data_IF_757683642071
#
_entry.id   IF_757683642071
#
_cell.length_a   1.000
_cell.length_b   1.000
_cell.length_c   1.000
_cell.angle_alpha   90.00
_cell.angle_beta   90.00
_cell.angle_gamma   90.00
#
_symmetry.space_group_name_H-M   'P 1'
#
loop_
_entity.id
_entity.type
_entity.pdbx_description
1 polymer ?
#
# COMPACT_ATOMS: atom_id res chain seq x y z
N UNK A 1 69.50 7.51 23.48
CA UNK A 1 69.72 6.75 24.42
C UNK A 1 68.94 5.52 24.37
N UNK A 2 69.08 4.16 23.80
CA UNK A 2 68.08 3.24 23.31
C UNK A 2 67.57 2.51 24.91
N UNK A 3 67.15 1.30 24.44
CA UNK A 3 67.09 -0.06 25.32
C UNK A 3 65.80 -0.59 24.61
N UNK A 4 65.95 -1.20 23.78
CA UNK A 4 64.94 -2.44 23.29
C UNK A 4 65.01 -3.75 24.37
N UNK A 5 64.09 -4.61 25.10
CA UNK A 5 64.30 -6.30 25.29
C UNK A 5 62.56 -6.80 24.96
N UNK A 6 62.78 -7.99 24.12
CA UNK A 6 61.67 -9.12 23.90
C UNK A 6 60.71 -9.19 25.07
N UNK A 7 59.82 -10.18 24.28
CA UNK A 7 59.25 -11.23 23.57
C UNK A 7 58.58 -12.45 23.90
N UNK A 8 58.61 -13.26 22.63
CA UNK A 8 57.78 -14.38 22.94
C UNK A 8 56.30 -14.89 23.69
N UNK A 9 55.95 -15.74 23.39
CA UNK A 9 55.69 -16.74 22.15
C UNK A 9 54.43 -16.76 21.79
N UNK A 10 54.05 -17.95 20.92
CA UNK A 10 53.07 -18.70 20.37
C UNK A 10 51.93 -19.59 21.60
N UNK A 11 50.49 -19.86 21.00
CA UNK A 11 49.79 -20.89 21.17
C UNK A 11 48.45 -21.01 20.25
N UNK A 12 48.91 -21.97 18.73
CA UNK A 12 48.54 -23.50 19.19
C UNK A 12 46.60 -23.49 19.60
N UNK A 13 45.78 -23.84 18.74
CA UNK A 13 44.94 -24.87 18.47
C UNK A 13 43.41 -24.23 19.29
N UNK A 14 42.39 -24.09 18.32
CA UNK A 14 41.23 -25.28 17.87
C UNK A 14 41.07 -24.86 16.97
N UNK A 15 40.91 -25.68 16.08
CA UNK A 15 39.81 -26.01 14.74
C UNK A 15 39.31 -26.85 15.28
N UNK A 16 37.66 -27.08 15.52
CA UNK A 16 36.61 -27.37 15.65
C UNK A 16 36.35 -28.45 14.43
N UNK A 17 36.88 -29.37 14.19
CA UNK A 17 36.46 -30.24 12.89
C UNK A 17 34.93 -30.49 13.27
N UNK A 18 33.97 -31.02 12.79
CA UNK A 18 32.92 -31.69 12.66
C UNK A 18 32.38 -32.48 11.24
N UNK A 19 33.25 -33.30 11.70
CA UNK A 19 32.67 -34.87 10.81
C UNK A 19 31.67 -35.37 11.20
N UNK A 20 30.88 -35.30 10.53
CA UNK A 20 29.47 -36.55 10.49
C UNK A 20 28.30 -36.11 9.10
N UNK A 21 29.22 -36.71 8.49
CA UNK A 21 28.16 -36.50 6.85
C UNK A 21 26.78 -37.75 7.35
N UNK A 22 26.18 -37.80 6.41
CA UNK A 22 25.21 -38.75 5.86
C UNK A 22 23.53 -38.91 7.04
N UNK A 23 22.41 -38.90 6.58
CA UNK A 23 21.53 -39.46 5.17
C UNK A 23 20.71 -38.95 4.98
N UNK A 24 20.20 -38.68 3.87
CA UNK A 24 18.87 -38.49 3.10
C UNK A 24 17.59 -38.61 3.93
N UNK A 25 16.92 -37.52 3.90
CA UNK A 25 15.63 -37.84 3.50
C UNK A 25 14.84 -36.41 3.48
N UNK A 26 14.76 -36.14 1.83
CA UNK A 26 13.72 -34.99 1.78
C UNK A 26 12.13 -35.57 2.33
N UNK A 27 11.46 -34.90 2.91
CA UNK A 27 10.43 -35.20 3.16
C UNK A 27 9.21 -33.74 2.76
N UNK A 28 8.77 -34.10 1.32
CA UNK A 28 8.37 -33.05 0.87
C UNK A 28 6.50 -33.46 1.64
N UNK A 29 6.78 -32.06 2.96
CA UNK A 29 5.28 -31.96 3.46
C UNK A 29 4.54 -30.91 2.56
N UNK A 30 3.63 -31.54 1.51
CA UNK A 30 2.70 -31.27 0.64
C UNK A 30 1.74 -30.63 1.90
N UNK A 31 1.36 -29.32 2.63
CA UNK A 31 1.00 -28.66 3.32
C UNK A 31 -0.33 -28.29 2.03
N UNK A 32 -0.91 -29.17 1.79
CA UNK A 32 -2.53 -28.49 0.77
C UNK A 32 -3.64 -28.01 1.24
N UNK A 33 -3.42 -26.39 1.63
CA UNK A 33 -4.41 -25.87 2.06
C UNK A 33 -5.42 -25.78 0.72
N UNK A 34 -6.81 -26.86 1.51
CA UNK A 34 -7.83 -27.36 0.88
C UNK A 34 -8.51 -26.31 0.93
N UNK A 35 -9.04 -24.99 -0.50
CA UNK A 35 -10.06 -24.53 -0.48
C UNK A 35 -11.62 -24.86 -0.17
N UNK A 36 -11.85 -24.74 1.08
CA UNK A 36 -13.20 -25.65 1.42
C UNK A 36 -14.35 -24.49 1.32
N UNK A 37 -15.13 -24.84 0.27
CA UNK A 37 -16.06 -24.46 -0.41
C UNK A 37 -17.03 -23.40 0.68
N UNK A 38 -16.97 -22.23 0.92
CA UNK A 38 -17.90 -21.75 1.45
C UNK A 38 -19.07 -20.79 0.86
N UNK A 39 -20.17 -22.36 0.29
CA UNK A 39 -21.39 -21.89 -0.32
C UNK A 39 -22.66 -22.82 0.73
N UNK A 40 -23.08 -22.05 1.03
CA UNK A 40 -24.37 -22.38 1.98
C UNK A 40 -25.20 -21.55 2.22
N UNK A 41 -26.62 -21.29 0.68
CA UNK A 41 -27.47 -20.75 0.69
C UNK A 41 -28.65 -21.42 1.96
N UNK A 42 -29.51 -20.52 1.54
CA UNK A 42 -30.77 -20.54 2.20
C UNK A 42 -31.03 -20.49 3.70
N UNK A 43 -32.41 -19.94 4.42
CA UNK A 43 -33.19 -19.61 3.67
C UNK A 43 -34.14 -18.35 4.89
N UNK A 44 -35.45 -17.78 4.04
CA UNK A 44 -36.03 -17.03 4.27
C UNK A 44 -37.15 -17.27 5.42
N UNK A 45 -37.48 -16.52 6.64
CA UNK A 45 -38.99 -16.28 7.04
C UNK A 45 -39.27 -14.73 7.18
N UNK A 46 -40.24 -14.49 6.86
CA UNK A 46 -40.91 -13.38 6.85
C UNK A 46 -41.41 -12.74 8.42
N UNK A 47 -41.99 -11.77 9.23
CA UNK A 47 -42.96 -10.74 9.19
C UNK A 47 -42.33 -9.52 9.67
N UNK A 48 -42.81 -8.71 9.53
CA UNK A 48 -43.61 -7.76 8.75
C UNK A 48 -44.49 -6.79 9.94
N UNK A 49 -44.55 -5.13 9.83
CA UNK A 49 -45.18 -4.46 10.09
C UNK A 49 -44.39 -3.08 9.57
N UNK A 50 -45.21 -2.13 9.06
CA UNK A 50 -45.97 -0.52 9.02
C UNK A 50 -44.83 0.48 8.70
N UNK A 51 -45.00 0.78 7.03
CA UNK A 51 -45.72 1.48 7.10
C UNK A 51 -45.72 3.03 7.62
N UNK A 52 -45.01 4.13 6.80
CA UNK A 52 -45.68 5.42 7.12
C UNK A 52 -45.02 6.19 5.70
N UNK A 53 -46.80 6.48 4.85
CA UNK A 53 -46.16 7.30 3.81
C UNK A 53 -46.16 8.92 4.38
N UNK A 54 -45.51 9.85 3.48
CA UNK A 54 -46.34 11.03 3.02
C UNK A 54 -44.63 11.86 2.16
N UNK A 55 -44.55 11.89 0.87
CA UNK A 55 -45.89 12.69 0.05
C UNK A 55 -45.82 14.09 -0.41
N UNK A 56 -44.71 14.12 -1.55
CA UNK A 56 -44.99 15.57 -2.24
C UNK A 56 -44.24 15.60 -3.95
N UNK A 57 -44.67 15.61 -4.26
CA UNK A 57 -44.88 15.55 -5.79
C UNK A 57 -44.47 17.06 -6.33
N UNK A 58 -43.03 17.39 -7.10
CA UNK A 58 -43.33 17.96 -8.39
C UNK A 58 -42.90 17.90 -9.84
N UNK A 59 -43.52 18.09 -10.50
CA UNK A 59 -42.88 17.78 -11.83
C UNK A 59 -42.08 19.16 -12.75
N UNK A 60 -41.44 18.46 -13.93
CA UNK A 60 -40.49 18.93 -14.88
C UNK A 60 -40.04 17.90 -15.33
N UNK A 61 -40.25 17.96 -16.97
CA UNK A 61 -40.13 18.56 -18.03
C UNK A 61 -38.53 18.41 -18.71
N UNK A 62 -38.55 18.02 -19.49
CA UNK A 62 -38.63 17.96 -21.32
C UNK A 62 -37.07 17.88 -21.54
N UNK A 63 -37.23 16.98 -22.70
CA UNK A 63 -36.03 17.76 -23.98
C UNK A 63 -34.86 17.34 -24.32
N UNK A 64 -34.11 16.60 -24.68
CA UNK A 64 -32.70 16.46 -25.67
C UNK A 64 -31.64 15.92 -25.57
N UNK A 65 -30.95 14.89 -26.39
CA UNK A 65 -29.46 15.01 -27.07
C UNK A 65 -28.69 13.81 -26.30
N UNK A 66 -28.88 12.91 -27.23
CA UNK A 66 -28.29 11.40 -26.90
C UNK A 66 -26.99 12.18 -27.53
N UNK A 67 -26.40 12.55 -27.22
CA UNK A 67 -24.73 12.59 -27.38
C UNK A 67 -23.70 11.61 -26.86
N UNK A 68 -24.01 10.70 -26.69
CA UNK A 68 -22.99 10.07 -25.76
C UNK A 68 -21.36 10.37 -26.82
N UNK A 69 -20.09 10.74 -25.72
CA UNK A 69 -18.97 11.40 -25.46
C UNK A 69 -18.53 10.39 -26.65
N UNK A 70 -18.11 10.62 -27.68
CA UNK A 70 -16.93 9.67 -28.09
C UNK A 70 -16.01 8.71 -27.37
N UNK A 71 -15.80 7.91 -27.12
CA UNK A 71 -15.18 7.01 -26.19
C UNK A 71 -13.55 7.21 -27.21
N UNK A 72 -13.30 8.46 -27.18
CA UNK A 72 -11.93 8.60 -26.97
C UNK A 72 -11.41 7.87 -25.87
N UNK A 73 -10.15 6.70 -26.23
CA UNK A 73 -10.24 6.30 -25.31
C UNK A 73 -8.68 6.86 -25.23
N UNK A 74 -9.33 7.79 -24.05
CA UNK A 74 -7.57 8.76 -23.63
C UNK A 74 -6.97 8.23 -22.40
N UNK A 75 -5.79 7.74 -22.64
CA UNK A 75 -4.79 7.20 -21.93
C UNK A 75 -5.15 7.74 -20.38
N UNK A 76 -6.20 6.98 -19.48
CA UNK A 76 -6.48 6.99 -18.24
C UNK A 76 -5.45 7.94 -17.07
N UNK A 77 -5.09 9.16 -16.67
CA UNK A 77 -4.80 9.62 -16.14
C UNK A 77 -4.89 9.36 -15.04
N UNK A 78 -4.08 8.87 -14.05
CA UNK A 78 -4.82 8.77 -12.51
C UNK A 78 -4.34 10.35 -11.38
N UNK A 79 -5.26 10.61 -10.69
CA UNK A 79 -4.94 11.92 -10.35
C UNK A 79 -3.99 11.40 -8.89
N UNK A 80 -3.30 11.53 -8.06
CA UNK A 80 -2.59 11.08 -7.14
C UNK A 80 -2.17 12.27 -6.29
N UNK A 81 -2.80 12.34 -5.17
CA UNK A 81 -2.45 13.21 -4.05
C UNK A 81 -1.31 13.54 -3.22
N UNK A 82 -0.49 14.51 -3.09
CA UNK A 82 0.49 14.70 -2.87
C UNK A 82 0.42 15.35 -0.96
N UNK A 83 -0.61 15.06 -0.26
CA UNK A 83 -1.07 15.10 1.01
C UNK A 83 -1.53 14.39 1.99
N UNK A 84 -1.02 13.67 2.55
CA UNK A 84 -1.60 12.78 3.27
C UNK A 84 -2.87 12.48 3.77
N UNK A 85 -3.84 11.47 3.79
CA UNK A 85 -5.41 11.68 4.25
C UNK A 85 -5.39 11.60 6.09
N UNK A 86 -3.93 11.09 6.64
CA UNK A 86 -4.03 10.84 7.96
C UNK A 86 -3.38 12.05 8.70
N UNK A 87 -2.33 12.96 7.83
CA UNK A 87 -2.11 14.19 8.66
C UNK A 87 -2.49 15.73 8.03
N UNK A 88 -3.41 15.27 6.85
CA UNK A 88 -3.82 16.69 5.72
C UNK A 88 -2.41 17.16 5.61
N UNK A 89 -1.15 16.59 6.14
CA UNK A 89 -0.10 17.46 5.75
C UNK A 89 0.76 17.43 4.27
N UNK A 90 2.21 17.82 3.35
CA UNK A 90 2.38 17.15 2.90
C UNK A 90 3.43 15.62 2.76
N UNK A 91 3.27 15.03 2.07
CA UNK A 91 3.72 13.29 2.46
C UNK A 91 5.45 14.04 2.44
N UNK A 92 6.13 13.41 3.42
CA UNK A 92 7.46 13.29 3.34
C UNK A 92 7.59 11.81 3.24
N UNK A 93 7.58 10.76 3.44
CA UNK A 93 7.43 9.54 3.20
C UNK A 93 6.72 9.00 2.54
N UNK A 94 6.19 8.85 0.91
CA UNK A 94 5.63 8.25 0.51
C UNK A 94 5.72 6.94 0.56
N UNK A 95 4.30 6.14 1.30
CA UNK A 95 4.69 4.61 1.15
C UNK A 95 2.67 4.05 0.81
N UNK A 96 3.00 2.89 0.47
CA UNK A 96 1.62 2.13 0.02
C UNK A 96 1.55 0.86 0.42
N UNK A 97 0.85 -0.10 0.65
CA UNK A 97 1.04 -1.52 0.57
C UNK A 97 1.55 -2.35 -0.61
N UNK A 98 1.96 -3.45 -0.44
CA UNK A 98 1.97 -4.04 -1.76
C UNK A 98 0.78 -4.80 -2.09
N UNK A 99 0.23 -4.74 -1.40
CA UNK A 99 -1.03 -5.31 -2.52
C UNK A 99 -2.14 -4.43 -2.53
N UNK A 100 -1.58 -2.65 -2.45
CA UNK A 100 -2.77 -1.98 -2.79
C UNK A 100 -3.32 -1.73 -4.31
N UNK A 101 -4.22 -1.20 -4.62
CA UNK A 101 -4.22 -1.32 -6.15
C UNK A 101 -4.75 0.16 -6.63
N UNK A 102 -4.49 0.70 -5.58
CA UNK A 102 -4.49 2.73 -5.61
C UNK A 102 -3.39 3.70 -5.82
N UNK A 103 -3.39 4.03 -7.19
CA UNK A 103 -1.44 4.94 -6.98
C UNK A 103 -1.33 5.73 -5.78
N UNK A 104 -2.50 6.01 -5.04
CA UNK A 104 -2.21 7.46 -3.94
C UNK A 104 -1.68 6.65 -2.96
N UNK A 105 -0.17 7.34 -2.23
CA UNK A 105 0.19 7.21 -0.94
C UNK A 105 -0.27 7.71 0.10
N UNK A 106 0.05 7.35 1.17
CA UNK A 106 0.07 8.27 2.96
C UNK A 106 1.50 8.52 3.02
N UNK A 107 1.67 8.85 4.00
CA UNK A 107 2.85 9.42 4.95
C UNK A 107 3.10 8.42 6.08
N UNK A 108 4.13 7.59 5.68
CA UNK A 108 4.57 6.29 6.33
C UNK A 108 4.78 6.67 7.81
N UNK A 109 5.28 7.42 8.37
CA UNK A 109 5.35 8.29 9.38
C UNK A 109 4.29 8.15 10.46
N UNK A 110 3.42 8.92 9.59
CA UNK A 110 1.95 9.11 10.26
C UNK A 110 1.88 7.98 10.40
N UNK A 111 1.32 7.06 9.14
CA UNK A 111 0.61 5.89 9.32
C UNK A 111 1.43 4.81 10.33
N UNK A 112 2.29 4.59 10.44
CA UNK A 112 3.13 3.69 11.54
C UNK A 112 2.36 4.11 12.85
N UNK A 113 2.45 5.67 13.22
CA UNK A 113 1.98 6.42 14.52
C UNK A 113 0.41 5.91 14.83
N UNK A 114 -0.42 6.01 13.74
CA UNK A 114 -1.77 6.26 13.79
C UNK A 114 -2.12 4.34 14.03
N UNK A 115 -1.43 3.29 13.27
CA UNK A 115 -1.59 2.16 13.03
C UNK A 115 -1.12 1.29 14.62
N UNK A 116 -0.42 1.57 14.94
CA UNK A 116 0.76 1.06 16.40
C UNK A 116 -0.64 1.81 17.80
N UNK A 117 -0.81 3.28 17.77
CA UNK A 117 -2.46 4.08 18.14
C UNK A 117 -3.66 3.32 18.27
N UNK A 118 -3.65 2.95 17.21
CA UNK A 118 -5.37 1.82 17.24
C UNK A 118 -5.42 0.03 17.51
N UNK A 119 -4.20 0.16 16.94
CA UNK A 119 -3.83 -1.82 16.31
C UNK A 119 -4.37 -2.00 15.51
N UNK A 120 -4.26 -1.05 14.13
CA UNK A 120 -5.51 -1.69 12.84
C UNK A 120 -4.66 -1.36 12.13
N UNK A 121 -4.05 -2.16 11.09
CA UNK A 121 -3.02 -1.96 10.43
C UNK A 121 -3.79 -2.48 8.75
N UNK A 122 -4.46 -1.86 8.73
CA UNK A 122 -5.19 -1.56 7.10
C UNK A 122 -4.96 0.09 6.68
N UNK A 123 -5.20 -0.11 5.32
CA UNK A 123 -4.51 0.82 4.35
C UNK A 123 -5.79 2.08 4.57
N UNK A 124 -5.22 3.16 5.18
CA UNK A 124 -6.25 4.47 4.92
C UNK A 124 -6.68 5.08 3.85
N UNK A 125 -6.50 4.54 2.41
CA UNK A 125 -6.93 5.07 1.65
C UNK A 125 -7.90 3.79 0.84
N UNK A 126 -7.81 2.51 0.62
CA UNK A 126 -8.54 1.30 0.31
C UNK A 126 -9.02 0.13 1.71
N UNK A 127 -8.40 0.37 2.93
CA UNK A 127 -8.71 -0.53 3.54
C UNK A 127 -8.42 -2.32 3.62
N UNK A 128 -7.89 -2.02 2.46
CA UNK A 128 -7.22 -3.35 2.45
C UNK A 128 -5.51 -3.96 3.82
N UNK A 129 -5.09 -5.01 3.60
CA UNK A 129 -4.27 -5.57 4.81
C UNK A 129 -2.58 -4.81 4.18
N UNK A 130 -2.13 -3.51 5.15
CA UNK A 130 -1.11 -3.31 4.89
C UNK A 130 -0.05 -3.43 6.00
N UNK A 131 0.02 -4.70 6.33
CA UNK A 131 1.20 -4.69 7.21
C UNK A 131 2.27 -3.93 7.66
N UNK A 132 3.16 -3.77 8.31
CA UNK A 132 4.77 -3.14 8.51
C UNK A 132 5.63 -4.07 7.14
N UNK A 133 5.86 -5.22 7.52
CA UNK A 133 6.18 -6.41 6.38
C UNK A 133 5.88 -5.97 4.72
N UNK A 134 4.69 -5.15 4.91
CA UNK A 134 4.18 -5.13 3.51
C UNK A 134 4.28 -4.09 2.94
N UNK A 135 4.61 -2.94 3.44
CA UNK A 135 4.61 -1.24 3.27
C UNK A 135 6.24 -1.28 2.24
N UNK A 136 5.87 -0.38 1.11
CA UNK A 136 6.57 -0.17 0.39
C UNK A 136 6.54 1.68 0.17
N UNK A 137 7.79 1.79 0.18
CA UNK A 137 7.83 3.20 -0.71
C UNK A 137 8.07 3.41 -1.74
N UNK A 138 6.61 4.32 -2.70
CA UNK A 138 6.52 4.23 -3.73
C UNK A 138 7.88 5.75 -4.53
N UNK A 139 8.36 4.86 -5.52
CA UNK A 139 9.64 5.42 -6.17
C UNK A 139 9.44 6.80 -7.00
N UNK A 140 8.17 6.74 -7.32
CA UNK A 140 7.92 7.79 -8.51
C UNK A 140 7.30 8.99 -7.73
N UNK A 141 6.14 8.87 -6.47
CA UNK A 141 6.14 9.57 -5.99
C UNK A 141 7.57 10.51 -4.77
N UNK A 142 8.38 9.36 -4.70
CA UNK A 142 9.51 10.38 -4.00
C UNK A 142 10.07 11.08 -4.86
N UNK A 143 10.18 10.86 -6.43
CA UNK A 143 10.77 11.31 -7.20
C UNK A 143 10.59 13.21 -7.75
N UNK A 144 8.60 12.68 -7.21
CA UNK A 144 7.93 13.77 -7.90
C UNK A 144 8.11 14.83 -6.16
N UNK A 145 8.55 14.21 -4.88
CA UNK A 145 8.34 15.34 -4.05
C UNK A 145 9.53 15.98 -4.11
N UNK A 146 10.72 15.09 -4.75
CA UNK A 146 12.12 16.13 -4.88
C UNK A 146 12.25 16.56 -5.50
N UNK A 147 11.82 16.91 -6.39
CA UNK A 147 11.60 17.66 -7.78
C UNK A 147 10.96 18.72 -7.57
N UNK A 148 9.80 18.50 -6.53
CA UNK A 148 8.41 19.92 -6.34
C UNK A 148 9.24 20.48 -5.12
N UNK A 149 9.41 21.90 -5.27
CA UNK A 149 9.82 22.58 -4.13
C UNK A 149 8.59 22.76 -3.23
N UNK A 150 8.40 23.54 -1.76
CA UNK A 150 8.09 24.17 -0.93
C UNK A 150 6.81 25.11 -1.82
N UNK A 151 7.21 25.81 -2.63
CA UNK A 151 6.91 26.90 -3.14
C UNK A 151 5.94 26.65 -4.77
N UNK A 152 6.36 25.43 -4.96
CA UNK A 152 5.23 24.42 -5.69
C UNK A 152 3.64 24.27 -4.59
N UNK A 153 4.03 23.84 -3.39
CA UNK A 153 2.85 23.48 -2.74
C UNK A 153 2.05 24.76 -2.16
N UNK A 154 2.90 25.91 -2.02
CA UNK A 154 2.13 27.59 -2.08
C UNK A 154 1.32 27.85 -3.10
N UNK A 155 1.92 27.31 -4.16
CA UNK A 155 1.60 27.92 -5.91
C UNK A 155 0.34 26.67 -5.61
N UNK A 156 0.13 26.26 -4.91
CA UNK A 156 -1.18 25.21 -4.90
C UNK A 156 -1.48 23.90 -5.33
N UNK A 157 0.18 23.44 -5.68
CA UNK A 157 0.48 21.93 -6.35
C UNK A 157 -0.19 20.92 -5.31
N UNK A 158 -1.09 20.16 -5.56
CA UNK A 158 -1.74 19.37 -4.67
C UNK A 158 -1.87 17.85 -5.00
N UNK A 159 -1.98 17.65 -6.00
CA UNK A 159 -1.57 15.97 -6.51
C UNK A 159 -0.81 16.23 -8.02
N UNK A 160 -0.44 14.95 -8.39
CA UNK A 160 0.52 14.85 -9.73
C UNK A 160 -0.63 14.06 -10.64
N UNK A 161 -0.51 14.09 -11.46
CA UNK A 161 -1.30 13.48 -12.84
C UNK A 161 -0.29 12.15 -13.14
N UNK A 162 -0.87 10.92 -12.71
CA UNK A 162 -0.11 9.99 -13.70
C UNK A 162 -0.16 8.94 -14.66
N UNK A 163 0.23 9.02 -15.57
CA UNK A 163 0.45 8.03 -16.45
C UNK A 163 0.77 6.39 -16.85
N UNK A 164 0.30 5.80 -17.37
CA UNK A 164 0.97 4.52 -17.56
C UNK A 164 0.57 3.64 -16.09
N UNK A 165 1.04 2.49 -15.97
CA UNK A 165 1.13 1.16 -15.04
C UNK A 165 2.18 0.45 -14.81
N UNK A 166 2.17 0.12 -13.82
CA UNK A 166 3.41 -0.61 -13.26
C UNK A 166 4.69 0.17 -13.13
N UNK A 167 5.80 -0.57 -13.98
CA UNK A 167 7.23 -0.09 -14.19
C UNK A 167 7.15 1.26 -15.29
N UNK A 168 6.36 1.35 -16.19
CA UNK A 168 5.91 2.59 -17.52
C UNK A 168 4.93 3.60 -16.33
N UNK A 169 5.23 3.88 -15.09
CA UNK A 169 4.39 5.20 -14.68
C UNK A 169 5.10 6.32 -14.99
N UNK A 170 4.70 7.24 -15.48
CA UNK A 170 5.14 9.20 -15.58
C UNK A 170 4.09 9.65 -15.03
N UNK A 171 5.02 10.71 -14.31
CA UNK A 171 4.08 12.10 -13.91
C UNK A 171 4.48 13.39 -14.76
N UNK A 172 3.27 14.30 -13.98
CA UNK A 172 3.38 15.33 -14.73
C UNK A 172 2.88 16.19 -13.78
#
# INVERSE_FOLDING_TARGET
SGTAVAGNAMAAGARRSWAGGATFASSDDDDGHSDSDHDAVREIVRDGAGNKNNGAARAGGDDANATGPEETLTVLESRVPLRCPLSYQRIDTPARGRRCRHDACFDLTTYIASATRHATWNCPLCDGPAFIADLRVDPLVTDALGKLSLDDFERGVDALLVKGSGADREWR
#
